data_IF_511918267174
#
_entry.id   IF_511918267174
#
_cell.length_a   1.000
_cell.length_b   1.000
_cell.length_c   1.000
_cell.angle_alpha   90.00
_cell.angle_beta   90.00
_cell.angle_gamma   90.00
#
_symmetry.space_group_name_H-M   'P 1'
#
loop_
_entity.id
_entity.type
_entity.pdbx_description
1 polymer ?
#
# COMPACT_ATOMS: atom_id res chain seq x y z
N UNK A 1 24.00 30.19 40.46
CA UNK A 1 22.85 29.07 41.07
C UNK A 1 21.96 29.05 39.75
N UNK A 2 21.66 28.17 38.94
CA UNK A 2 20.68 28.27 37.83
C UNK A 2 19.42 27.76 38.33
N UNK A 3 18.45 28.09 38.91
CA UNK A 3 17.37 27.53 39.22
C UNK A 3 16.97 26.64 37.71
N UNK A 4 16.82 25.55 38.03
CA UNK A 4 15.78 24.79 37.22
C UNK A 4 14.60 24.61 37.61
N UNK A 5 13.91 25.51 36.94
CA UNK A 5 12.50 25.22 37.19
C UNK A 5 11.51 24.45 36.70
N UNK A 6 10.88 23.75 37.29
CA UNK A 6 10.67 22.12 37.53
C UNK A 6 9.58 22.35 35.82
N UNK A 7 9.26 21.97 35.06
CA UNK A 7 8.66 21.83 33.88
C UNK A 7 7.53 20.83 34.26
N UNK A 8 6.19 21.52 34.64
CA UNK A 8 4.86 21.50 35.25
C UNK A 8 4.41 20.15 33.61
N UNK A 9 4.69 18.86 34.12
CA UNK A 9 3.90 18.23 33.22
C UNK A 9 2.59 17.45 33.61
N UNK A 10 2.17 18.08 32.77
CA UNK A 10 0.33 18.04 32.70
C UNK A 10 -0.11 16.92 33.17
N UNK A 11 -0.37 16.36 34.35
CA UNK A 11 -1.12 14.86 34.62
C UNK A 11 -1.63 13.97 33.64
N UNK A 12 -0.90 12.65 33.89
CA UNK A 12 -1.60 12.22 32.79
C UNK A 12 -2.67 11.65 32.65
N UNK A 13 -3.50 12.16 33.61
CA UNK A 13 -5.09 11.94 33.48
C UNK A 13 -5.82 12.93 32.55
N UNK A 14 -5.18 14.15 32.83
CA UNK A 14 -5.76 15.45 31.63
C UNK A 14 -5.59 15.50 30.02
N UNK A 15 -3.85 14.30 30.01
CA UNK A 15 -3.33 14.52 28.48
C UNK A 15 -4.20 13.61 28.07
N UNK A 16 -4.85 12.33 28.43
CA UNK A 16 -5.99 11.01 28.29
C UNK A 16 -7.37 11.82 27.67
N UNK A 17 -7.86 12.58 28.88
CA UNK A 17 -9.34 13.49 28.40
C UNK A 17 -8.89 14.27 27.08
N UNK A 18 -8.54 15.02 27.19
CA UNK A 18 -7.95 15.98 26.13
C UNK A 18 -7.56 14.58 24.52
N UNK A 19 -7.04 14.01 24.97
CA UNK A 19 -7.15 12.65 23.44
C UNK A 19 -7.96 12.18 23.00
N UNK A 20 -8.87 11.83 24.23
CA UNK A 20 -10.03 11.29 23.91
C UNK A 20 -11.02 12.31 23.14
N UNK A 21 -11.15 13.35 23.50
CA UNK A 21 -12.14 14.48 23.31
C UNK A 21 -11.73 14.89 21.77
N UNK A 22 -10.42 14.69 21.85
CA UNK A 22 -10.00 15.14 20.50
C UNK A 22 -9.83 14.39 19.13
N UNK A 23 -10.25 12.89 19.41
CA UNK A 23 -10.73 12.09 18.82
C UNK A 23 -12.21 11.40 18.95
N UNK A 24 -12.95 12.06 19.08
CA UNK A 24 -14.29 12.09 19.27
C UNK A 24 -14.93 13.40 18.26
N UNK A 25 -14.01 13.99 18.72
CA UNK A 25 -14.06 15.57 17.77
C UNK A 25 -13.59 15.13 16.18
N UNK A 26 -12.99 14.54 16.04
CA UNK A 26 -12.27 14.51 14.91
C UNK A 26 -13.30 12.94 14.19
N UNK A 27 -13.82 12.25 14.96
CA UNK A 27 -14.73 11.44 14.07
C UNK A 27 -16.16 11.60 13.59
N UNK A 28 -16.63 12.81 14.53
CA UNK A 28 -17.53 13.48 14.43
C UNK A 28 -17.80 14.06 13.02
N UNK A 29 -16.68 14.67 12.52
CA UNK A 29 -16.70 15.21 11.47
C UNK A 29 -15.82 14.30 9.94
N UNK A 30 -16.40 12.70 10.09
CA UNK A 30 -16.42 11.83 9.34
C UNK A 30 -17.86 11.63 9.38
N UNK A 31 -18.14 11.23 7.59
CA UNK A 31 -17.21 11.07 6.60
C UNK A 31 -16.82 12.59 5.36
N UNK A 32 -17.27 13.26 5.86
CA UNK A 32 -17.15 14.32 4.79
C UNK A 32 -15.85 14.84 5.06
N UNK A 33 -14.95 15.04 5.99
CA UNK A 33 -13.77 15.48 5.99
C UNK A 33 -12.51 14.47 4.84
N UNK A 34 -13.04 13.22 5.13
CA UNK A 34 -12.36 12.14 4.60
C UNK A 34 -12.74 12.10 2.95
N UNK A 35 -13.79 12.04 2.62
CA UNK A 35 -14.52 12.33 1.67
C UNK A 35 -13.69 13.61 0.85
N UNK A 36 -13.60 14.51 1.13
CA UNK A 36 -12.79 15.69 1.12
C UNK A 36 -11.45 15.50 1.09
N UNK A 37 -10.81 14.59 1.34
CA UNK A 37 -9.32 14.50 1.60
C UNK A 37 -9.42 13.55 0.13
N UNK A 38 -10.25 12.48 0.00
CA UNK A 38 -10.55 11.19 -1.36
C UNK A 38 -10.61 12.13 -2.62
N UNK A 39 -11.18 13.26 -2.72
CA UNK A 39 -11.33 14.12 -3.96
C UNK A 39 -10.38 14.87 -4.21
N UNK A 40 -9.10 15.74 -3.19
CA UNK A 40 -8.15 16.03 -3.33
C UNK A 40 -7.00 15.56 -3.70
N UNK A 41 -6.80 14.22 -3.35
CA UNK A 41 -6.09 13.23 -3.40
C UNK A 41 -6.23 12.37 -5.00
N UNK A 42 -7.30 12.71 -5.23
CA UNK A 42 -7.65 12.01 -6.65
C UNK A 42 -7.36 13.28 -7.43
N UNK A 43 -7.80 14.37 -7.68
CA UNK A 43 -7.39 15.42 -8.04
C UNK A 43 -5.60 15.52 -8.38
N UNK A 44 -5.22 15.69 -7.33
CA UNK A 44 -3.71 15.77 -7.06
C UNK A 44 -3.39 15.04 -8.08
N UNK A 45 -3.30 13.37 -8.08
CA UNK A 45 -3.05 12.20 -8.68
C UNK A 45 -3.30 12.38 -10.05
N UNK A 46 -4.36 12.91 -10.24
CA UNK A 46 -4.65 13.20 -11.82
C UNK A 46 -3.42 14.01 -12.27
N UNK A 47 -3.36 15.23 -11.78
CA UNK A 47 -3.18 16.32 -12.02
C UNK A 47 -1.29 15.92 -12.60
N UNK A 48 -0.72 15.35 -11.41
CA UNK A 48 0.80 14.68 -11.26
C UNK A 48 1.22 13.72 -12.45
N UNK A 49 0.03 12.54 -13.04
CA UNK A 49 -0.35 11.84 -14.23
C UNK A 49 -0.09 12.53 -15.58
N UNK A 50 -1.23 13.74 -15.42
CA UNK A 50 -1.33 14.58 -16.90
C UNK A 50 0.20 15.05 -16.93
N UNK A 51 0.72 15.61 -16.06
CA UNK A 51 1.68 16.56 -15.66
C UNK A 51 3.26 15.40 -16.44
N UNK A 52 3.17 14.42 -15.86
CA UNK A 52 4.90 13.61 -16.66
C UNK A 52 4.46 13.02 -17.41
N UNK A 53 3.86 13.55 -18.45
CA UNK A 53 3.87 13.59 -19.77
C UNK A 53 3.77 12.24 -20.98
N UNK A 54 3.79 11.26 -20.25
CA UNK A 54 3.42 9.52 -20.89
C UNK A 54 3.29 8.88 -19.50
N UNK A 55 1.79 8.57 -20.25
CA UNK A 55 0.96 7.54 -18.59
C UNK A 55 1.23 5.92 -19.10
N UNK A 56 1.71 5.69 -20.14
CA UNK A 56 2.39 4.15 -20.58
C UNK A 56 3.54 3.92 -19.75
N UNK A 57 4.56 4.77 -19.77
CA UNK A 57 5.77 4.62 -19.03
C UNK A 57 6.14 5.06 -17.41
N UNK A 58 5.05 6.29 -17.07
CA UNK A 58 5.09 5.93 -16.20
C UNK A 58 4.10 5.32 -15.24
N UNK A 59 2.97 4.21 -15.94
CA UNK A 59 2.14 3.76 -15.18
C UNK A 59 3.33 2.04 -14.68
N UNK A 60 4.35 1.77 -15.60
CA UNK A 60 4.99 0.20 -16.08
C UNK A 60 6.11 0.28 -14.97
N UNK A 61 6.36 1.84 -15.10
CA UNK A 61 7.85 1.60 -14.10
C UNK A 61 7.17 2.29 -12.44
N UNK A 62 6.40 3.39 -12.14
CA UNK A 62 6.17 3.99 -11.41
C UNK A 62 5.03 3.23 -10.82
N UNK A 63 4.69 2.20 -11.10
CA UNK A 63 3.06 1.52 -10.38
C UNK A 63 3.65 0.51 -9.42
N UNK A 64 4.42 -0.32 -10.18
CA UNK A 64 5.09 -1.70 -9.12
C UNK A 64 6.06 -0.25 -8.12
N UNK A 65 7.13 0.14 -8.37
CA UNK A 65 7.74 1.15 -7.38
C UNK A 65 6.71 1.58 -6.34
N UNK A 66 6.06 2.89 -6.31
CA UNK A 66 4.97 2.88 -5.66
C UNK A 66 4.74 2.02 -4.84
N UNK A 67 3.71 1.23 -5.23
CA UNK A 67 3.05 -0.04 -4.50
C UNK A 67 3.87 -0.95 -3.70
N UNK A 68 5.51 -1.10 -3.85
CA UNK A 68 6.21 -1.47 -2.87
C UNK A 68 7.40 -0.60 -1.90
N UNK A 69 6.90 0.49 -2.34
CA UNK A 69 7.35 1.62 -1.52
C UNK A 69 5.90 2.47 -0.15
N UNK A 70 4.80 1.59 -0.41
CA UNK A 70 3.95 2.04 0.48
C UNK A 70 4.43 1.13 1.81
N UNK A 71 4.56 -0.49 1.66
CA UNK A 71 4.81 -1.25 2.37
C UNK A 71 5.90 -0.32 3.68
N UNK A 72 6.88 0.49 3.14
CA UNK A 72 7.37 0.94 3.65
C UNK A 72 7.03 2.63 4.33
N UNK A 73 6.30 3.15 3.18
CA UNK A 73 5.12 4.17 4.08
C UNK A 73 4.73 3.79 5.41
N UNK A 74 3.86 2.41 4.97
CA UNK A 74 3.25 2.39 6.16
C UNK A 74 4.35 1.87 7.60
N UNK A 75 5.35 1.05 7.36
CA UNK A 75 6.59 0.82 8.46
C UNK A 75 6.74 2.20 9.35
N UNK A 76 7.43 2.97 7.87
CA UNK A 76 7.51 4.71 8.96
C UNK A 76 6.27 5.08 9.79
N UNK A 77 5.32 5.30 8.81
CA UNK A 77 4.21 6.38 9.44
C UNK A 77 3.25 5.28 10.33
N UNK A 78 2.92 4.25 10.04
CA UNK A 78 2.04 3.45 11.06
C UNK A 78 2.57 2.94 12.23
N UNK A 79 3.73 2.40 12.12
CA UNK A 79 4.84 1.84 13.13
C UNK A 79 5.56 2.06 14.17
N UNK A 80 6.50 3.17 13.18
CA UNK A 80 8.16 4.39 13.99
C UNK A 80 6.92 5.54 13.98
N UNK A 81 6.25 5.92 13.86
CA UNK A 81 5.29 7.49 13.92
C UNK A 81 6.48 8.15 14.01
N UNK A 82 6.78 8.37 12.19
CA UNK A 82 7.99 8.61 11.77
C UNK A 82 9.24 9.04 12.33
N UNK A 83 9.69 8.08 12.41
CA UNK A 83 10.92 7.67 13.12
C UNK A 83 11.78 7.37 12.22
N UNK A 84 12.95 8.08 11.72
CA UNK A 84 13.71 9.17 12.53
C UNK A 84 13.47 10.76 12.42
N UNK A 85 12.66 10.88 11.60
CA UNK A 85 12.41 11.87 11.15
C UNK A 85 11.57 13.35 11.91
N UNK A 86 10.85 12.36 12.96
CA UNK A 86 10.01 13.11 14.04
C UNK A 86 11.12 13.59 14.95
N UNK A 87 12.79 13.45 14.73
CA UNK A 87 13.58 13.88 16.06
C UNK A 87 14.06 15.23 14.98
N UNK A 88 13.49 15.17 14.00
CA UNK A 88 14.23 16.80 13.44
C UNK A 88 13.03 18.01 13.27
N UNK A 89 13.50 19.22 13.40
CA UNK A 89 12.42 19.66 13.02
C UNK A 89 11.96 20.28 12.11
N UNK A 90 10.73 20.27 11.61
CA UNK A 90 10.20 21.01 10.18
C UNK A 90 11.00 22.18 9.09
N UNK A 91 11.13 22.08 8.35
CA UNK A 91 10.59 20.75 7.23
C UNK A 91 11.69 19.19 6.98
N UNK A 92 12.63 19.02 8.29
CA UNK A 92 13.53 18.56 7.96
C UNK A 92 12.79 16.74 7.97
N UNK A 93 12.23 16.88 8.60
CA UNK A 93 11.51 15.85 9.17
C UNK A 93 10.71 15.10 7.60
N UNK A 94 9.89 16.35 6.84
CA UNK A 94 9.07 15.43 5.96
C UNK A 94 9.77 15.00 4.98
N UNK A 95 11.24 15.93 4.58
CA UNK A 95 12.41 15.51 3.59
C UNK A 95 12.74 13.92 3.99
N UNK A 96 13.22 13.80 5.14
CA UNK A 96 14.16 12.81 5.82
C UNK A 96 12.96 11.38 5.66
N UNK A 97 12.00 11.32 5.86
CA UNK A 97 10.96 10.64 5.63
C UNK A 97 10.38 10.35 3.99
N UNK A 98 10.61 10.91 3.19
CA UNK A 98 10.59 11.18 1.98
C UNK A 98 11.72 10.44 1.60
N UNK A 99 12.50 10.89 1.71
CA UNK A 99 13.65 10.16 1.50
C UNK A 99 14.25 8.80 1.79
N UNK A 100 13.61 8.29 3.08
CA UNK A 100 13.61 7.17 3.24
C UNK A 100 12.62 6.28 2.59
N UNK A 101 11.54 6.85 1.96
CA UNK A 101 10.51 6.11 1.69
C UNK A 101 10.75 5.94 0.11
N UNK A 102 11.86 6.65 -0.67
CA UNK A 102 12.03 6.87 -1.99
C UNK A 102 13.17 5.68 -2.02
N UNK A 103 14.38 6.01 -1.43
CA UNK A 103 15.49 5.02 -0.71
C UNK A 103 14.90 3.19 -0.59
N UNK A 104 14.06 3.43 0.65
CA UNK A 104 13.45 2.35 0.83
C UNK A 104 12.63 0.96 -0.54
N UNK A 105 11.60 2.33 -0.88
CA UNK A 105 10.89 1.89 -2.53
C UNK A 105 12.20 1.25 -3.16
N UNK A 106 12.98 1.66 -3.49
CA UNK A 106 13.67 1.04 -4.59
C UNK A 106 14.88 0.06 -4.57
N UNK A 107 14.85 0.08 -3.15
CA UNK A 107 15.75 -1.60 -2.29
C UNK A 107 14.35 -2.39 -2.59
N UNK A 108 13.16 -1.97 -2.51
CA UNK A 108 12.27 -2.81 -2.17
C UNK A 108 11.76 -3.73 -3.37
N UNK A 109 11.97 -2.45 -4.63
CA UNK A 109 11.26 -3.21 -5.91
C UNK A 109 12.90 -3.84 -6.05
N UNK A 110 13.85 -3.54 -5.62
CA UNK A 110 14.68 -4.30 -6.46
C UNK A 110 15.05 -5.88 -6.03
N UNK A 111 14.67 -6.12 -4.46
CA UNK A 111 14.52 -7.09 -3.57
C UNK A 111 12.90 -7.93 -4.06
N UNK A 112 12.45 -7.57 -4.97
CA UNK A 112 10.59 -7.67 -5.25
C UNK A 112 11.12 -8.91 -6.80
N UNK A 113 11.57 -7.58 -7.60
CA UNK A 113 12.30 -7.98 -8.63
C UNK A 113 13.37 -9.29 -8.43
N UNK A 114 13.86 -9.40 -8.03
CA UNK A 114 15.05 -10.39 -7.84
C UNK A 114 14.42 -11.77 -7.59
N UNK A 115 13.25 -11.76 -6.79
CA UNK A 115 12.26 -12.85 -6.26
C UNK A 115 11.28 -12.99 -7.67
N UNK A 116 10.80 -12.37 -8.17
CA UNK A 116 10.53 -12.53 -9.68
C UNK A 116 11.33 -13.02 -10.96
N UNK A 117 12.38 -12.45 -11.11
CA UNK A 117 13.25 -12.51 -12.20
C UNK A 117 15.11 -12.52 -11.40
N UNK A 118 16.14 -12.53 -12.36
CA UNK A 118 17.47 -11.71 -11.78
C UNK A 118 16.97 -10.27 -12.19
N UNK A 119 17.70 -9.35 -10.64
CA UNK A 119 17.71 -7.75 -11.01
C UNK A 119 18.04 -7.49 -12.52
N UNK A 120 17.47 -7.19 -13.18
CA UNK A 120 18.12 -5.98 -14.42
C UNK A 120 17.72 -4.97 -13.66
N UNK A 121 18.33 -4.27 -13.06
CA UNK A 121 18.26 -3.08 -12.45
C UNK A 121 17.89 -1.71 -13.62
N UNK A 122 18.23 -1.99 -14.62
CA UNK A 122 17.81 -1.08 -16.00
C UNK A 122 16.70 -1.03 -17.10
N UNK A 123 16.08 -2.58 -16.24
CA UNK A 123 15.07 -2.61 -16.92
C UNK A 123 13.73 -2.31 -16.04
N UNK A 124 14.23 -2.14 -14.65
CA UNK A 124 13.08 -0.89 -13.96
C UNK A 124 13.20 0.48 -14.02
N UNK A 125 14.45 1.13 -14.12
CA UNK A 125 14.13 2.59 -15.43
C UNK A 125 14.70 2.80 -16.26
N UNK A 126 14.85 2.05 -17.16
CA UNK A 126 15.20 1.88 -18.83
C UNK A 126 14.01 1.66 -19.50
N UNK A 127 12.37 1.47 -18.70
CA UNK A 127 11.53 0.94 -20.09
C UNK A 127 11.48 2.19 -21.04
N UNK A 128 12.58 1.53 -22.37
CA UNK A 128 12.21 2.24 -23.47
C UNK A 128 11.19 2.06 -24.01
N UNK A 129 10.50 3.49 -24.75
CA UNK A 129 8.91 2.90 -25.13
C UNK A 129 9.78 2.12 -26.88
N UNK A 130 9.13 1.07 -27.21
CA UNK A 130 8.87 0.04 -28.23
C UNK A 130 9.87 -1.47 -28.00
N UNK A 131 10.28 -1.40 -26.59
CA UNK A 131 10.93 -2.62 -26.29
C UNK A 131 9.92 -3.16 -25.16
N UNK A 132 8.38 -3.02 -24.91
CA UNK A 132 7.48 -3.67 -24.49
C UNK A 132 7.78 -3.20 -22.98
N UNK A 133 6.85 -3.53 -22.06
CA UNK A 133 6.63 -3.32 -20.66
C UNK A 133 8.05 -4.48 -20.38
N UNK A 134 8.61 -3.90 -18.84
CA UNK A 134 9.14 -4.37 -17.91
C UNK A 134 8.64 -6.22 -17.84
N UNK A 135 9.49 -6.80 -18.58
CA UNK A 135 9.51 -8.76 -18.80
C UNK A 135 8.58 -9.31 -17.51
N UNK A 136 8.72 -8.30 -16.40
CA UNK A 136 8.27 -8.84 -15.09
C UNK A 136 6.66 -8.64 -14.77
N UNK A 137 6.16 -7.32 -15.53
CA UNK A 137 4.94 -7.13 -15.49
C UNK A 137 3.95 -8.26 -16.13
N UNK A 138 2.85 -8.67 -15.80
CA UNK A 138 2.24 -8.46 -14.46
C UNK A 138 3.01 -8.99 -13.06
N UNK A 139 3.77 -10.08 -13.13
CA UNK A 139 3.79 -10.46 -11.83
C UNK A 139 4.43 -9.55 -10.69
N UNK A 140 5.44 -8.67 -10.88
CA UNK A 140 5.96 -7.84 -10.07
C UNK A 140 4.93 -6.83 -9.43
N UNK A 141 3.11 -6.36 -10.28
CA UNK A 141 1.80 -5.78 -9.91
C UNK A 141 1.64 -7.02 -8.76
N UNK A 142 1.46 -8.11 -9.33
CA UNK A 142 1.43 -9.25 -8.20
C UNK A 142 1.40 -9.17 -6.59
N UNK A 143 3.40 -9.40 -7.01
CA UNK A 143 3.66 -9.62 -5.51
C UNK A 143 3.71 -8.55 -4.82
N UNK A 144 3.89 -7.32 -5.30
CA UNK A 144 4.12 -5.66 -5.11
C UNK A 144 2.66 -5.83 -4.18
N UNK A 145 1.62 -6.09 -4.66
CA UNK A 145 0.13 -5.69 -4.57
C UNK A 145 0.06 -6.89 -3.34
N UNK A 146 0.47 -8.00 -3.33
CA UNK A 146 0.09 -9.18 -2.03
C UNK A 146 0.79 -8.52 -0.55
N UNK A 147 2.20 -8.46 -0.89
CA UNK A 147 3.26 -7.62 0.41
C UNK A 147 2.04 -6.11 0.67
N UNK A 148 2.07 -5.15 0.10
CA UNK A 148 1.03 -3.91 -0.15
C UNK A 148 -0.12 -4.40 1.09
N UNK A 149 -0.98 -5.11 0.11
CA UNK A 149 -1.89 -5.43 1.20
C UNK A 149 -2.21 -6.15 2.33
N UNK A 150 -0.91 -6.87 2.39
CA UNK A 150 -0.89 -7.79 4.02
C UNK A 150 -0.21 -6.43 4.57
N UNK A 151 0.52 -5.57 4.56
CA UNK A 151 1.16 -4.38 5.40
C UNK A 151 0.42 -3.77 5.81
N UNK A 152 -0.85 -3.16 4.83
CA UNK A 152 -1.90 -2.36 5.27
C UNK A 152 -2.91 -3.31 5.71
N UNK A 153 -2.91 -4.81 6.44
CA UNK A 153 -4.24 -5.31 6.96
C UNK A 153 -3.44 -5.33 8.07
N UNK A 154 -1.93 -5.63 8.42
CA UNK A 154 -1.73 -5.31 9.58
C UNK A 154 -1.52 -4.27 10.26
N UNK A 155 -1.17 -2.95 9.68
CA UNK A 155 -1.11 -2.37 10.17
C UNK A 155 -2.50 -1.34 10.63
N UNK A 156 -3.44 -1.30 9.57
CA UNK A 156 -4.71 -0.39 10.03
C UNK A 156 -5.94 -1.59 10.33
N UNK A 157 -6.54 -2.79 9.93
CA UNK A 157 -7.49 -3.45 9.95
C UNK A 157 -7.33 -4.35 11.57
N UNK A 158 -6.24 -5.28 11.27
CA UNK A 158 -5.69 -5.77 12.48
C UNK A 158 -4.98 -5.15 13.75
N UNK A 159 -5.26 -3.47 13.75
CA UNK A 159 -4.57 -2.75 14.63
C UNK A 159 -3.15 -3.51 15.48
N UNK A 160 -2.29 -3.67 14.20
CA UNK A 160 -0.86 -4.11 14.60
C UNK A 160 -0.89 -5.74 15.51
N UNK A 161 -1.89 -6.13 15.95
CA UNK A 161 -1.98 -7.57 16.01
C UNK A 161 -1.51 -8.58 14.82
N UNK A 162 -0.49 -9.75 15.62
CA UNK A 162 -0.23 -9.85 17.09
C UNK A 162 1.13 -9.16 17.22
N UNK A 163 1.64 -8.05 16.73
CA UNK A 163 3.16 -7.65 16.82
C UNK A 163 3.00 -6.36 18.01
N UNK A 164 1.85 -6.24 18.47
CA UNK A 164 1.96 -4.75 19.59
C UNK A 164 2.40 -4.89 20.71
N UNK A 165 3.01 -6.52 21.10
CA UNK A 165 3.60 -6.41 22.03
C UNK A 165 5.78 -5.92 22.58
N UNK A 166 5.99 -5.75 20.94
CA UNK A 166 6.99 -5.35 20.82
C UNK A 166 7.47 -4.33 20.61
N UNK A 167 8.26 -3.03 20.88
CA UNK A 167 8.83 -1.79 20.74
C UNK A 167 8.33 -1.44 19.41
N UNK A 168 7.93 -0.49 19.22
CA UNK A 168 8.08 0.37 17.92
C UNK A 168 8.67 -0.03 16.63
N UNK A 169 9.98 -0.20 16.72
CA UNK A 169 10.76 -0.22 15.99
C UNK A 169 11.01 -1.58 15.26
N UNK A 170 11.15 -2.95 16.41
CA UNK A 170 10.96 -4.24 16.20
C UNK A 170 9.31 -4.36 15.65
N UNK A 171 8.70 -3.96 16.23
CA UNK A 171 7.27 -4.32 15.41
C UNK A 171 7.22 -3.92 14.28
N UNK A 172 7.95 -3.02 13.78
CA UNK A 172 7.59 -2.41 11.85
C UNK A 172 8.22 -3.26 11.44
N UNK A 173 9.55 -3.09 11.75
CA UNK A 173 10.65 -4.06 11.01
C UNK A 173 9.36 -6.15 11.06
N UNK A 174 9.60 -6.44 11.54
CA UNK A 174 8.41 -7.85 11.98
C UNK A 174 7.42 -7.34 11.38
N UNK A 175 6.75 -6.66 11.27
CA UNK A 175 5.36 -6.39 10.33
C UNK A 175 5.75 -6.15 8.81
N UNK A 176 6.58 -5.24 8.52
CA UNK A 176 7.52 -5.71 6.67
C UNK A 176 8.23 -7.04 6.61
N UNK A 177 8.73 -7.52 7.41
CA UNK A 177 9.21 -9.19 7.48
C UNK A 177 8.29 -9.75 6.65
N UNK A 178 6.93 -10.03 8.31
CA UNK A 178 6.23 -10.67 7.93
C UNK A 178 5.14 -10.50 6.54
N UNK A 179 5.10 -9.27 6.16
CA UNK A 179 4.13 -8.53 4.94
C UNK A 179 4.81 -9.59 3.90
N UNK A 180 6.14 -9.23 3.94
CA UNK A 180 6.75 -9.81 2.34
C UNK A 180 7.15 -11.46 2.34
N UNK A 181 7.09 -11.90 3.88
CA UNK A 181 7.00 -13.83 3.80
C UNK A 181 5.27 -13.73 3.80
N UNK A 182 4.43 -13.31 3.89
CA UNK A 182 2.82 -13.55 3.45
C UNK A 182 2.69 -13.22 2.13
N UNK A 183 3.34 -12.12 1.49
CA UNK A 183 3.33 -11.74 -0.03
C UNK A 183 4.06 -12.38 -0.67
N UNK A 184 4.91 -13.38 -0.39
CA UNK A 184 6.32 -14.05 -1.37
C UNK A 184 5.18 -15.12 -1.66
N UNK A 185 4.62 -15.60 -0.37
CA UNK A 185 4.58 -16.63 0.02
C UNK A 185 2.48 -17.16 -1.01
N UNK A 186 2.33 -15.93 -0.54
CA UNK A 186 0.64 -15.98 -1.84
C UNK A 186 1.05 -15.86 -2.93
N UNK A 187 2.03 -14.92 -3.36
CA UNK A 187 2.45 -15.01 -4.94
C UNK A 187 2.65 -16.41 -5.39
N UNK A 188 3.38 -17.16 -4.78
CA UNK A 188 4.04 -18.15 -5.58
C UNK A 188 2.80 -19.61 -5.14
N UNK A 189 1.85 -19.37 -4.34
CA UNK A 189 1.22 -20.45 -4.06
C UNK A 189 -0.66 -19.82 -5.09
N UNK A 190 -0.60 -18.46 -5.45
CA UNK A 190 -1.79 -18.77 -6.40
C UNK A 190 -1.60 -18.35 -7.70
N UNK A 191 0.13 -17.62 -8.11
CA UNK A 191 0.36 -16.73 -9.33
C UNK A 191 1.36 -17.80 -9.74
N UNK A 192 2.68 -18.20 -9.24
CA UNK A 192 3.30 -18.90 -9.91
C UNK A 192 3.77 -20.27 -9.17
N UNK A 193 2.89 -21.49 -9.00
CA UNK A 193 3.05 -22.93 -8.49
C UNK A 193 4.49 -23.16 -8.72
N UNK A 194 4.81 -23.23 -10.19
CA UNK A 194 5.85 -23.75 -10.82
C UNK A 194 7.29 -23.32 -10.96
N UNK A 195 7.66 -22.06 -9.95
CA UNK A 195 8.69 -21.29 -9.68
C UNK A 195 9.23 -20.97 -11.26
N UNK A 196 8.64 -21.10 -12.07
CA UNK A 196 9.21 -20.46 -13.22
C UNK A 196 9.33 -18.92 -14.09
N UNK A 197 10.12 -18.39 -13.71
CA UNK A 197 10.56 -16.59 -13.63
C UNK A 197 9.65 -16.35 -15.15
N UNK A 198 8.24 -15.29 -14.92
CA UNK A 198 8.02 -14.48 -16.48
C UNK A 198 8.12 -14.75 -17.21
N UNK A 199 9.65 -13.88 -16.95
CA UNK A 199 10.35 -13.50 -18.46
C UNK A 199 10.64 -14.79 -19.60
N UNK A 200 10.96 -16.25 -18.51
CA UNK A 200 11.39 -17.43 -19.42
C UNK A 200 9.82 -18.21 -19.97
N UNK A 201 8.72 -17.63 -19.51
CA UNK A 201 7.29 -18.10 -19.34
C UNK A 201 6.88 -17.35 -20.50
N UNK A 202 7.20 -15.77 -20.80
CA UNK A 202 6.73 -15.23 -21.97
C UNK A 202 7.56 -15.55 -23.01
N UNK A 203 8.72 -16.02 -22.91
CA UNK A 203 9.67 -15.98 -23.92
C UNK A 203 9.13 -17.23 -24.49
N UNK A 204 8.94 -18.43 -23.93
CA UNK A 204 8.20 -19.70 -24.51
C UNK A 204 6.85 -19.56 -24.86
N UNK A 205 6.14 -18.52 -24.90
CA UNK A 205 4.58 -18.07 -25.37
C UNK A 205 3.61 -18.13 -24.27
N UNK A 206 4.12 -18.38 -23.36
CA UNK A 206 3.25 -18.87 -21.95
C UNK A 206 2.92 -17.19 -21.39
N UNK A 207 1.95 -17.01 -21.28
CA UNK A 207 1.37 -15.71 -20.68
C UNK A 207 1.30 -15.62 -18.83
N UNK A 208 0.69 -16.91 -18.51
CA UNK A 208 0.56 -17.26 -17.06
C UNK A 208 1.54 -17.70 -16.19
N UNK A 209 2.27 -16.94 -15.39
CA UNK A 209 3.00 -18.33 -14.09
C UNK A 209 2.49 -20.10 -13.81
N UNK A 210 1.30 -20.01 -14.44
CA UNK A 210 1.58 -21.71 -14.01
C UNK A 210 -0.02 -21.64 -12.70
N UNK A 211 0.07 -20.34 -11.84
CA UNK A 211 -1.37 -20.69 -10.77
C UNK A 211 -2.10 -20.40 -11.59
N UNK A 212 -3.07 -20.98 -10.10
CA UNK A 212 -4.49 -20.66 -10.25
C UNK A 212 -5.46 -19.21 -11.15
N UNK A 213 -4.87 -18.61 -10.37
CA UNK A 213 -4.83 -17.21 -10.91
C UNK A 213 -3.80 -16.22 -11.66
N UNK A 214 -4.72 -15.14 -12.92
CA UNK A 214 -3.49 -14.92 -13.58
C UNK A 214 -3.05 -13.66 -12.25
N UNK A 215 -1.60 -13.35 -13.07
CA UNK A 215 -0.87 -12.48 -12.33
C UNK A 215 -1.31 -11.20 -12.21
N UNK A 216 -2.24 -10.48 -13.28
CA UNK A 216 -2.94 -9.29 -13.26
C UNK A 216 -3.74 -9.11 -12.87
N UNK A 217 -4.85 -10.39 -12.64
CA UNK A 217 -6.16 -10.57 -11.96
C UNK A 217 -6.09 -10.60 -10.19
N UNK A 218 -4.67 -11.25 -10.23
CA UNK A 218 -4.30 -11.45 -8.46
C UNK A 218 -4.03 -10.08 -7.93
N UNK A 219 -2.73 -9.08 -8.61
CA UNK A 219 -2.23 -8.09 -8.56
C UNK A 219 -3.95 -7.09 -8.30
N UNK A 220 -4.11 -6.78 -9.39
CA UNK A 220 -5.72 -5.65 -9.63
C UNK A 220 -6.66 -5.73 -8.39
N UNK A 221 -6.77 -7.42 -7.88
CA UNK A 221 -8.29 -7.71 -7.11
C UNK A 221 -7.27 -7.10 -5.67
N UNK A 222 -5.80 -7.42 -5.11
CA UNK A 222 -5.07 -6.98 -3.87
C UNK A 222 -4.91 -5.58 -3.84
N UNK A 223 -4.58 -5.18 -4.70
CA UNK A 223 -4.67 -3.33 -4.80
C UNK A 223 -6.18 -3.00 -4.44
N UNK A 224 -6.67 -2.85 -5.40
CA UNK A 224 -8.40 -2.48 -4.99
C UNK A 224 -8.84 -2.72 -3.20
N UNK A 225 -8.40 -4.40 -3.13
CA UNK A 225 -8.56 -4.33 -1.23
C UNK A 225 -7.78 -3.41 -0.65
N UNK A 226 -6.37 -3.02 -0.88
CA UNK A 226 -5.71 -2.06 -0.43
C UNK A 226 -6.28 -0.77 -0.38
N UNK A 227 -7.16 -0.27 -1.72
CA UNK A 227 -7.34 1.09 -2.20
C UNK A 227 -8.73 0.93 -0.69
N UNK A 228 -9.42 0.24 -0.44
CA UNK A 228 -10.20 -0.46 0.36
C UNK A 228 -10.01 0.21 2.41
N UNK A 229 -8.99 -0.37 2.45
CA UNK A 229 -8.10 -0.74 3.64
C UNK A 229 -7.80 1.12 3.53
N UNK A 230 -6.83 1.51 2.39
CA UNK A 230 -6.35 2.94 2.34
C UNK A 230 -7.67 3.74 2.85
N UNK A 231 -8.99 3.75 1.99
CA UNK A 231 -10.13 4.96 2.15
C UNK A 231 -10.66 4.50 3.32
N UNK A 232 -10.77 3.32 3.81
CA UNK A 232 -11.78 3.52 5.14
C UNK A 232 -10.85 3.30 6.97
N UNK A 233 -9.41 2.85 6.70
CA UNK A 233 -8.94 3.29 7.95
C UNK A 233 -7.49 4.37 7.83
N UNK A 234 -7.37 5.18 6.97
CA UNK A 234 -6.78 6.32 6.82
C UNK A 234 -7.37 7.27 6.24
N UNK A 235 -8.03 7.60 5.20
CA UNK A 235 -8.93 8.53 5.10
C UNK A 235 -9.91 8.81 6.10
N UNK A 236 -10.90 8.01 6.26
CA UNK A 236 -12.03 8.03 6.82
C UNK A 236 -11.75 7.49 8.48
N UNK A 237 -10.52 7.45 8.34
CA UNK A 237 -9.91 7.08 9.97
C UNK A 237 -10.63 5.76 10.68
N UNK A 238 -11.05 5.32 9.92
CA UNK A 238 -11.55 4.11 10.33
C UNK A 238 -13.41 3.80 10.74
N UNK A 239 -13.66 5.03 10.39
CA UNK A 239 -15.44 5.07 10.30
C UNK A 239 -16.08 4.35 9.14
N UNK A 240 -16.83 3.55 9.30
CA UNK A 240 -18.02 3.29 10.88
C UNK A 240 -17.30 2.05 11.57
N UNK A 241 -15.97 1.62 10.96
CA UNK A 241 -16.04 0.63 12.43
C UNK A 241 -15.91 0.85 13.45
N UNK A 242 -15.12 1.57 13.68
CA UNK A 242 -14.45 2.33 14.78
C UNK A 242 -15.31 2.52 16.08
N UNK A 243 -16.88 2.64 15.53
CA UNK A 243 -18.43 2.85 15.79
C UNK A 243 -18.53 1.66 17.16
N UNK A 244 -18.00 0.09 16.63
CA UNK A 244 -17.97 -0.81 17.03
C UNK A 244 -17.30 -1.00 18.57
N UNK A 245 -17.75 -0.45 19.68
CA UNK A 245 -16.79 -0.81 20.88
C UNK A 245 -16.37 -2.18 20.94
N UNK A 246 -16.62 -3.62 20.77
CA UNK A 246 -16.23 -4.59 21.19
C UNK A 246 -14.99 -5.04 19.87
N UNK A 247 -13.59 -4.81 20.41
CA UNK A 247 -12.55 -5.41 19.31
C UNK A 247 -12.98 -6.55 18.46
N UNK A 248 -12.99 -7.80 18.88
CA UNK A 248 -13.36 -8.78 17.81
C UNK A 248 -14.47 -8.52 16.96
N UNK A 249 -15.65 -7.71 17.44
CA UNK A 249 -16.30 -8.15 15.90
C UNK A 249 -15.69 -6.60 15.43
N UNK A 250 -15.27 -5.42 15.65
CA UNK A 250 -14.74 -4.29 14.98
C UNK A 250 -13.82 -4.93 14.12
N UNK A 251 -12.70 -5.68 14.64
CA UNK A 251 -11.78 -6.91 13.51
C UNK A 251 -12.55 -7.41 12.39
N UNK A 252 -13.48 -8.04 12.82
CA UNK A 252 -14.54 -8.72 11.92
C UNK A 252 -14.63 -8.11 10.65
N UNK A 253 -15.73 -6.94 11.30
CA UNK A 253 -16.16 -5.89 10.06
C UNK A 253 -15.67 -5.37 9.75
N UNK A 254 -14.09 -5.00 10.10
CA UNK A 254 -13.26 -4.25 9.23
C UNK A 254 -12.86 -5.37 8.03
N UNK A 255 -12.48 -6.70 8.40
CA UNK A 255 -11.91 -7.33 7.45
C UNK A 255 -13.32 -7.98 6.37
N UNK A 256 -14.59 -7.86 6.80
CA UNK A 256 -15.54 -8.12 5.65
C UNK A 256 -15.98 -6.79 5.14
N UNK A 257 -15.35 -5.56 5.68
CA UNK A 257 -15.91 -4.24 4.62
C UNK A 257 -14.78 -4.61 3.94
N UNK A 258 -13.13 -4.44 3.28
CA UNK A 258 -12.35 -4.03 2.75
C UNK A 258 -11.63 -5.23 1.90
N UNK A 259 -11.96 -6.72 2.45
CA UNK A 259 -12.26 -7.91 1.42
C UNK A 259 -13.43 -7.75 0.78
N UNK A 260 -14.63 -7.92 1.20
CA UNK A 260 -16.28 -7.98 0.81
C UNK A 260 -16.06 -6.84 -0.42
N UNK A 261 -15.70 -5.41 -0.10
CA UNK A 261 -15.97 -4.06 -1.18
C UNK A 261 -14.80 -4.27 -1.56
N UNK A 262 -13.41 -4.56 -1.49
CA UNK A 262 -12.68 -4.92 -2.23
C UNK A 262 -13.17 -6.11 -3.58
N UNK A 263 -13.63 -7.04 -2.87
CA UNK A 263 -13.90 -8.00 -4.19
C UNK A 263 -15.25 -7.85 -4.77
N UNK A 264 -15.94 -7.32 -4.34
CA UNK A 264 -17.32 -6.70 -5.20
C UNK A 264 -16.80 -5.44 -6.15
N UNK A 265 -15.87 -4.56 -5.84
CA UNK A 265 -15.20 -3.65 -6.72
C UNK A 265 -14.60 -4.01 -7.77
N UNK A 266 -13.32 -5.21 -7.70
CA UNK A 266 -13.06 -6.11 -8.69
C UNK A 266 -13.82 -6.73 -9.33
N UNK A 267 -14.62 -6.97 -9.60
CA UNK A 267 -15.72 -7.95 -9.95
C UNK A 267 -16.82 -6.77 -10.68
N UNK A 268 -16.93 -5.93 -10.40
CA UNK A 268 -17.24 -4.87 -11.12
C UNK A 268 -16.82 -4.43 -12.35
N UNK A 269 -15.55 -4.09 -11.52
CA UNK A 269 -14.55 -3.21 -12.56
C UNK A 269 -14.04 -4.53 -13.52
N UNK A 270 -14.16 -5.76 -13.91
CA UNK A 270 -13.81 -7.01 -14.55
C UNK A 270 -14.59 -7.50 -15.27
N UNK A 271 -16.46 -7.22 -15.06
CA UNK A 271 -17.21 -7.13 -15.54
C UNK A 271 -17.46 -6.05 -16.34
N UNK A 272 -16.94 -4.67 -16.25
CA UNK A 272 -16.94 -3.22 -16.94
C UNK A 272 -15.89 -3.66 -18.04
N UNK A 273 -14.95 -4.20 -17.93
CA UNK A 273 -13.39 -4.29 -18.93
C UNK A 273 -13.97 -5.95 -19.77
N UNK A 274 -14.97 -6.40 -19.77
CA UNK A 274 -15.26 -7.40 -20.22
C UNK A 274 -16.18 -6.81 -21.25
N UNK A 275 -16.88 -6.14 -20.59
CA UNK A 275 -18.23 -5.38 -21.60
C UNK A 275 -17.89 -4.73 -22.52
N UNK A 276 -16.33 -3.71 -22.48
CA UNK A 276 -16.13 -3.00 -23.16
C UNK A 276 -14.87 -2.56 -24.23
N UNK A 277 -14.54 -4.00 -24.61
CA UNK A 277 -13.46 -4.33 -25.59
C UNK A 277 -13.48 -3.85 -27.01
N UNK A 278 -14.67 -2.97 -27.31
CA UNK A 278 -14.94 -2.54 -28.42
C UNK A 278 -14.57 -0.79 -28.41
N UNK A 279 -14.66 -0.25 -26.99
CA UNK A 279 -14.56 1.06 -26.86
C UNK A 279 -13.11 1.44 -26.73
N UNK A 280 -12.21 0.73 -26.23
CA UNK A 280 -10.97 0.71 -25.90
C UNK A 280 -9.92 0.62 -27.54
N UNK A 281 -10.50 -0.44 -28.22
CA UNK A 281 -9.99 -0.60 -29.72
C UNK A 281 -10.37 0.42 -30.74
N UNK A 282 -11.38 1.51 -30.14
CA UNK A 282 -12.01 2.55 -31.19
C UNK A 282 -11.28 4.21 -30.78
N UNK A 283 -10.47 4.06 -29.64
CA UNK A 283 -9.74 5.18 -28.87
C UNK A 283 -8.44 4.90 -29.72
N UNK A 284 -7.87 3.98 -30.07
CA UNK A 284 -6.26 3.24 -30.40
C UNK A 284 -6.32 3.16 -31.91
N UNK A 285 -7.21 3.66 -32.48
CA UNK A 285 -7.25 3.57 -33.96
C UNK A 285 -7.46 4.98 -34.22
#
# INVERSE_FOLDING_TARGET
>A
MKTHRPLLTTPPQLQRRDAVRLQREVLATQPWVGLGGLVLSAVMSFALALGLGNTATSLLVLGPMTVFAVSGVAMIGFWWNDWPGSRLNKPWTGLTDTALIVVGGVVLTIAGEAIIERPDIRAVFLATPGNGAPTTFPATLALAGAIFTTMLQLSLVCERWPLNGFSPLKSGVAGLALSWAVGVGAYFLFVNIDFVPPAVRAAAGLHNPGGPVSALDFGIALIVVGVWQTVFFVVMRGWPVNLIGRRPLRLLAGNALVIGGGAATYLVLRDLANRSPQAIGAACG
#
